data_IF_157504144136
#
_entry.id   IF_157504144136
#
_cell.length_a   1.000
_cell.length_b   1.000
_cell.length_c   1.000
_cell.angle_alpha   90.00
_cell.angle_beta   90.00
_cell.angle_gamma   90.00
#
_symmetry.space_group_name_H-M   'P 1'
#
loop_
_entity.id
_entity.type
_entity.pdbx_description
1 polymer ?
#
# COMPACT_ATOMS: atom_id res chain seq x y z
N UNK A 1 -6.40 -9.68 -18.70
CA UNK A 1 -7.68 -8.31 -18.62
C UNK A 1 -7.13 -7.31 -17.25
N UNK A 2 -6.89 -6.19 -17.49
CA UNK A 2 -6.09 -5.21 -16.60
C UNK A 2 -6.94 -5.30 -15.08
N UNK A 3 -6.15 -6.17 -14.06
CA UNK A 3 -6.96 -5.70 -12.47
C UNK A 3 -7.58 -4.63 -12.68
N UNK A 4 -8.66 -4.02 -12.35
CA UNK A 4 -9.14 -2.73 -11.56
C UNK A 4 -8.35 -2.82 -10.37
N UNK A 5 -7.51 -1.39 -10.28
CA UNK A 5 -6.95 -1.53 -9.09
C UNK A 5 -7.24 0.32 -8.94
N UNK A 6 -8.12 0.52 -7.72
CA UNK A 6 -8.95 1.84 -7.56
C UNK A 6 -7.83 2.43 -6.42
N UNK A 7 -7.81 3.40 -6.44
CA UNK A 7 -6.82 4.26 -5.33
C UNK A 7 -7.67 5.30 -4.87
N UNK A 8 -7.90 5.60 -3.27
CA UNK A 8 -8.52 6.93 -2.58
C UNK A 8 -7.25 6.67 -1.72
N UNK A 9 -7.15 8.57 -1.68
CA UNK A 9 -6.53 9.12 -1.34
C UNK A 9 -6.48 10.60 -0.05
N UNK A 10 -7.01 9.62 1.26
CA UNK A 10 -7.31 11.49 2.35
C UNK A 10 -6.15 11.66 2.95
N UNK A 11 -5.83 13.07 2.81
CA UNK A 11 -5.02 13.84 4.35
C UNK A 11 -6.24 13.41 5.78
N UNK A 12 -5.81 12.69 6.31
CA UNK A 12 -6.85 11.81 7.13
C UNK A 12 -6.03 12.75 8.83
N UNK A 13 -5.10 13.15 8.70
CA UNK A 13 -4.58 14.43 9.81
C UNK A 13 -3.18 15.30 8.91
N UNK A 14 -4.01 16.18 8.80
CA UNK A 14 -3.31 17.09 7.88
C UNK A 14 -2.03 17.78 8.75
N UNK A 15 -2.28 18.25 9.77
CA UNK A 15 -1.66 18.84 11.21
C UNK A 15 -0.39 18.00 11.15
N UNK A 16 -0.66 16.41 11.03
CA UNK A 16 0.50 15.57 11.75
C UNK A 16 0.89 15.26 10.22
N UNK A 17 0.66 15.58 9.11
CA UNK A 17 1.36 15.19 8.05
C UNK A 17 0.82 13.93 7.64
N UNK A 18 -0.08 13.29 7.95
CA UNK A 18 -0.40 11.59 7.88
C UNK A 18 -1.45 11.91 6.48
N UNK A 19 -1.49 10.41 5.44
CA UNK A 19 -2.64 10.42 4.59
C UNK A 19 -2.72 9.00 4.89
N UNK A 20 -4.12 8.61 4.48
CA UNK A 20 -4.80 7.32 4.57
C UNK A 20 -4.63 6.83 3.35
N UNK A 21 -4.26 6.29 2.61
CA UNK A 21 -4.19 5.60 1.14
C UNK A 21 -5.38 3.85 1.55
N UNK A 22 -5.70 4.34 0.86
CA UNK A 22 -6.72 2.71 0.50
C UNK A 22 -6.70 2.71 -1.31
N UNK A 23 -6.40 1.08 -1.10
CA UNK A 23 -5.87 0.13 -2.34
C UNK A 23 -6.98 -0.88 -3.23
N UNK A 24 -7.93 -0.74 -4.14
CA UNK A 24 -8.84 -1.75 -3.94
C UNK A 24 -8.46 -2.59 -5.19
N UNK A 25 -7.83 -3.75 -4.97
CA UNK A 25 -7.94 -4.95 -6.22
C UNK A 25 -8.68 -5.84 -6.24
N UNK A 26 -9.78 -5.75 -7.59
CA UNK A 26 -10.89 -6.66 -8.00
C UNK A 26 -10.28 -8.07 -7.87
N UNK A 27 -9.67 -8.51 -8.35
CA UNK A 27 -9.05 -9.98 -8.30
C UNK A 27 -7.07 -10.11 -7.76
N UNK A 28 -7.26 -10.17 -6.67
CA UNK A 28 -5.87 -10.53 -6.21
C UNK A 28 -5.59 -12.09 -6.54
N UNK A 29 -4.07 -11.96 -6.33
CA UNK A 29 -3.36 -13.52 -6.91
C UNK A 29 -3.48 -14.73 -5.51
N UNK A 30 -4.09 -15.97 -6.18
CA UNK A 30 -5.02 -16.36 -5.22
C UNK A 30 -3.51 -17.44 -4.42
N UNK A 31 -2.37 -16.78 -4.72
CA UNK A 31 -1.50 -17.82 -3.65
C UNK A 31 -0.71 -16.22 -2.93
N UNK A 32 -1.54 -15.01 -2.60
CA UNK A 32 -1.27 -14.53 -2.09
C UNK A 32 -1.07 -12.77 -2.81
N UNK A 33 -1.52 -11.78 -2.97
CA UNK A 33 -1.37 -10.75 -3.50
C UNK A 33 0.29 -9.95 -2.46
N UNK A 34 1.48 -9.73 -3.59
CA UNK A 34 2.38 -8.65 -3.44
C UNK A 34 2.23 -7.32 -3.69
N UNK A 35 1.76 -6.47 -2.97
CA UNK A 35 2.44 -5.24 -2.76
C UNK A 35 3.49 -4.47 -3.26
N UNK A 36 4.70 -3.60 -3.75
CA UNK A 36 5.42 -3.45 -3.84
C UNK A 36 5.90 -1.74 -4.09
N UNK A 37 6.05 -0.87 -2.96
CA UNK A 37 6.27 0.46 -3.28
C UNK A 37 8.10 0.81 -3.95
N UNK A 38 7.68 1.63 -5.17
CA UNK A 38 8.46 1.73 -5.92
C UNK A 38 10.08 2.82 -5.09
N UNK A 39 11.21 1.86 -5.17
CA UNK A 39 12.55 2.68 -4.62
C UNK A 39 13.02 4.10 -5.13
N UNK A 40 12.74 5.00 -6.17
CA UNK A 40 12.97 5.81 -7.14
C UNK A 40 11.72 6.75 -7.64
N UNK A 41 11.85 7.69 -8.39
CA UNK A 41 10.78 8.23 -8.65
C UNK A 41 11.13 8.84 -10.39
N UNK A 42 10.64 8.30 -11.89
CA UNK A 42 11.01 9.12 -12.98
C UNK A 42 11.37 10.46 -12.60
N UNK A 43 12.88 10.85 -13.33
CA UNK A 43 13.79 12.36 -13.22
C UNK A 43 14.57 12.18 -12.41
N UNK A 44 14.76 11.22 -11.11
CA UNK A 44 15.51 11.03 -10.18
C UNK A 44 16.34 10.00 -10.12
N UNK A 45 17.43 10.17 -10.66
CA UNK A 45 18.25 8.56 -10.27
C UNK A 45 18.92 8.36 -8.82
N UNK A 46 18.54 8.97 -8.13
CA UNK A 46 19.09 8.92 -6.92
C UNK A 46 18.02 7.69 -6.06
N UNK A 47 18.35 6.86 -5.82
CA UNK A 47 17.42 5.44 -4.65
C UNK A 47 17.16 5.98 -3.47
N UNK A 48 15.70 6.48 -3.32
CA UNK A 48 14.64 6.76 -2.35
C UNK A 48 14.22 5.60 -1.26
N UNK A 49 13.82 5.50 -0.14
CA UNK A 49 13.91 4.82 0.47
C UNK A 49 12.29 5.00 0.54
N UNK A 50 11.14 5.55 0.04
CA UNK A 50 10.01 5.83 0.17
C UNK A 50 8.93 5.14 1.11
N UNK A 51 9.20 3.90 1.00
CA UNK A 51 8.48 2.89 2.12
C UNK A 51 8.94 2.61 3.62
N UNK A 52 10.33 3.92 3.89
CA UNK A 52 10.17 4.28 5.17
C UNK A 52 8.75 4.63 5.59
N UNK A 53 8.56 5.56 4.81
CA UNK A 53 7.31 6.75 5.42
C UNK A 53 5.86 5.81 5.70
N UNK A 54 5.98 4.63 5.11
CA UNK A 54 4.81 3.89 6.08
C UNK A 54 4.53 3.28 7.11
N UNK A 55 3.83 4.25 7.59
CA UNK A 55 3.47 3.62 9.25
C UNK A 55 2.95 2.88 9.94
N UNK A 56 1.72 2.43 8.75
CA UNK A 56 0.79 1.28 9.43
C UNK A 56 0.55 0.71 7.84
N UNK A 57 0.13 -0.54 7.95
CA UNK A 57 -0.58 -1.44 7.08
C UNK A 57 -1.57 -2.23 7.48
N UNK A 58 -2.50 -2.05 6.86
CA UNK A 58 -3.97 -3.40 6.73
C UNK A 58 -3.92 -3.75 5.97
N UNK A 59 -4.98 -4.77 5.75
CA UNK A 59 -5.57 -5.50 4.68
C UNK A 59 -7.20 -6.19 5.07
N UNK A 60 -7.76 -5.83 3.64
CA UNK A 60 -9.31 -6.68 4.41
C UNK A 60 -9.70 -7.46 2.67
N UNK A 61 -10.41 -8.14 3.16
CA UNK A 61 -11.65 -9.13 1.75
C UNK A 61 -13.05 -9.25 2.60
N UNK A 62 -13.90 -7.89 1.67
CA UNK A 62 -15.07 -7.48 2.78
C UNK A 62 -14.35 -6.89 3.93
N UNK A 63 -15.19 -7.21 4.92
CA UNK A 63 -15.19 -6.98 6.10
C UNK A 63 -14.02 -7.39 7.37
N UNK A 64 -13.82 -8.91 6.26
CA UNK A 64 -12.87 -9.55 6.95
C UNK A 64 -11.31 -9.37 6.91
N UNK A 65 -10.23 -9.07 7.73
CA UNK A 65 -8.89 -8.65 8.10
C UNK A 65 -8.30 -9.56 7.73
N UNK A 66 -6.76 -9.37 7.04
CA UNK A 66 -6.13 -10.50 6.08
C UNK A 66 -5.10 -10.22 6.76
N UNK A 67 -4.32 -11.13 7.21
CA UNK A 67 -3.02 -10.83 7.30
C UNK A 67 -1.88 -10.48 6.27
N UNK A 68 -1.06 -9.72 6.40
CA UNK A 68 0.04 -8.98 6.15
C UNK A 68 1.46 -8.76 6.35
N UNK A 69 2.48 -9.44 5.63
CA UNK A 69 3.53 -9.83 5.99
C UNK A 69 4.70 -8.90 5.22
N UNK A 70 5.35 -8.23 5.78
CA UNK A 70 6.72 -7.38 5.59
C UNK A 70 8.14 -8.12 4.62
N UNK A 71 7.44 -8.66 3.27
CA UNK A 71 8.70 -9.50 2.99
C UNK A 71 10.18 -8.97 2.17
N UNK A 72 9.79 -7.47 2.08
CA UNK A 72 11.41 -6.74 1.96
C UNK A 72 11.07 -5.73 2.20
N UNK A 73 12.28 -4.46 2.55
CA UNK A 73 11.84 -3.03 2.49
C UNK A 73 10.81 -2.36 2.39
N UNK A 74 10.45 -2.69 1.11
CA UNK A 74 9.33 -2.00 -0.03
C UNK A 74 8.57 -2.78 -0.65
N UNK A 75 7.94 -3.71 0.04
CA UNK A 75 7.26 -4.64 -0.23
C UNK A 75 6.43 -5.56 0.93
N UNK A 76 5.49 -5.74 0.84
CA UNK A 76 3.85 -6.37 1.63
C UNK A 76 3.55 -7.99 1.16
N UNK A 77 3.24 -9.02 1.08
CA UNK A 77 2.86 -9.71 0.89
C UNK A 77 1.39 -9.93 1.77
N UNK A 78 -0.15 -10.17 1.31
CA UNK A 78 -1.37 -10.34 1.72
C UNK A 78 -1.67 -11.54 1.71
N UNK A 79 -2.30 -12.49 2.53
CA UNK A 79 -2.75 -13.21 2.85
C UNK A 79 -3.49 -13.58 1.14
N UNK A 80 -3.71 -15.01 0.62
CA UNK A 80 -5.18 -15.05 -0.13
C UNK A 80 -6.15 -14.48 0.49
N UNK A 81 -7.18 -14.52 -0.84
CA UNK A 81 -8.87 -14.46 -0.42
C UNK A 81 -9.74 -14.54 -2.08
N UNK A 82 -10.87 -14.87 -1.52
CA UNK A 82 -11.78 -15.32 -2.14
C UNK A 82 -12.72 -14.00 -2.93
N UNK A 83 -12.25 -12.70 -2.65
CA UNK A 83 -12.84 -11.76 -3.05
C UNK A 83 -11.97 -10.29 -3.16
N UNK A 84 -12.64 -9.32 -3.68
CA UNK A 84 -11.65 -8.52 -3.57
C UNK A 84 -10.77 -7.83 -2.31
N UNK A 85 -9.49 -7.86 -2.83
CA UNK A 85 -8.61 -7.00 -1.39
C UNK A 85 -8.49 -5.71 -1.51
N UNK A 86 -8.39 -5.21 -0.09
CA UNK A 86 -8.27 -3.78 -0.02
C UNK A 86 -7.23 -3.38 0.83
N UNK A 87 -6.40 -3.10 0.55
CA UNK A 87 -5.27 -2.81 1.23
C UNK A 87 -5.27 -1.26 1.83
N UNK A 88 -4.70 -1.04 2.63
CA UNK A 88 -5.20 0.14 3.48
C UNK A 88 -3.48 0.35 4.59
N UNK A 89 -3.16 1.73 4.14
CA UNK A 89 -1.51 2.29 4.84
C UNK A 89 -2.04 3.38 5.10
N UNK A 90 -1.09 4.11 6.19
CA UNK A 90 -0.76 5.29 6.65
C UNK A 90 0.41 5.83 6.16
N UNK A 91 0.54 6.88 5.47
CA UNK A 91 1.58 7.69 4.87
C UNK A 91 2.26 9.23 5.61
N UNK A 92 3.28 8.63 6.28
CA UNK A 92 3.73 10.43 6.76
C UNK A 92 4.70 11.23 5.55
N UNK A 93 3.95 11.68 4.95
CA UNK A 93 4.01 12.98 4.22
C UNK A 93 5.13 14.25 4.56
N UNK A 94 6.14 14.42 5.05
CA UNK A 94 6.90 15.33 5.53
C UNK A 94 8.36 15.13 5.19
N UNK A 95 8.73 15.03 4.14
CA UNK A 95 10.03 15.34 3.47
C UNK A 95 10.08 16.64 2.30
N UNK A 96 10.91 16.93 3.02
CA UNK A 96 11.84 18.34 2.68
C UNK A 96 12.45 18.75 1.34
N UNK A 97 12.95 17.43 1.35
CA UNK A 97 14.30 16.82 -0.17
C UNK A 97 13.57 17.38 -0.99
#
# INVERSE_FOLDING_TARGET
>A
MSAALIYRIVPSQPQAHLFSVSCTLATPAPQGQVFRLPTWIPGSYLIREFARNIVRVWAFCGEAPLAVEKIAKDAWRVAPCAGPLILRYEVYAWDLS
#
